data_IF_203579445208
#
_entry.id   IF_203579445208
#
_cell.length_a   1.000
_cell.length_b   1.000
_cell.length_c   1.000
_cell.angle_alpha   90.00
_cell.angle_beta   90.00
_cell.angle_gamma   90.00
#
_symmetry.space_group_name_H-M   'P 1'
#
loop_
_entity.id
_entity.type
_entity.pdbx_description
1 polymer ?
#
# COMPACT_ATOMS: atom_id res chain seq x y z
N UNK A 1 4.77 -27.44 2.37
CA UNK A 1 5.08 -28.21 1.47
C UNK A 1 4.40 -27.06 0.50
N UNK A 2 3.16 -26.57 0.49
CA UNK A 2 2.94 -25.60 -0.44
C UNK A 2 3.62 -23.75 -0.25
N UNK A 3 3.49 -23.76 1.18
CA UNK A 3 4.60 -22.31 1.41
C UNK A 3 6.08 -22.43 0.63
N UNK A 4 6.36 -23.84 0.34
CA UNK A 4 7.54 -23.81 0.41
C UNK A 4 7.68 -23.15 -1.10
N UNK A 5 6.78 -24.22 -1.80
CA UNK A 5 6.87 -24.10 -3.07
C UNK A 5 6.29 -22.67 -4.27
N UNK A 6 5.26 -21.97 -3.26
CA UNK A 6 5.31 -20.87 -3.30
C UNK A 6 6.18 -19.62 -3.38
N UNK A 7 6.88 -19.77 -2.12
CA UNK A 7 8.57 -19.13 -1.60
C UNK A 7 9.58 -19.62 -2.96
N UNK A 8 9.77 -20.84 -3.59
CA UNK A 8 10.61 -20.98 -4.35
C UNK A 8 9.85 -20.40 -5.53
N UNK A 9 9.00 -20.47 -6.43
CA UNK A 9 8.23 -19.69 -7.34
C UNK A 9 8.50 -18.13 -7.09
N UNK A 10 8.75 -17.53 -6.55
CA UNK A 10 8.69 -16.10 -5.75
C UNK A 10 10.19 -15.73 -6.22
N UNK A 11 11.06 -16.57 -5.55
CA UNK A 11 12.34 -16.54 -5.49
C UNK A 11 12.91 -16.46 -7.19
N UNK A 12 12.48 -17.74 -8.00
CA UNK A 12 12.65 -17.87 -9.54
C UNK A 12 12.58 -16.05 -10.34
N UNK A 13 11.15 -16.31 -9.99
CA UNK A 13 10.63 -14.63 -10.60
C UNK A 13 11.23 -13.63 -10.37
N UNK A 14 11.63 -13.25 -8.65
CA UNK A 14 12.57 -12.19 -8.64
C UNK A 14 13.79 -12.30 -9.11
N UNK A 15 14.23 -13.26 -9.31
CA UNK A 15 16.03 -13.45 -9.94
C UNK A 15 15.29 -13.06 -11.32
N UNK A 16 14.24 -13.53 -11.80
CA UNK A 16 14.11 -13.61 -13.33
C UNK A 16 14.02 -11.90 -14.10
N UNK A 17 13.03 -11.73 -13.55
CA UNK A 17 12.25 -10.26 -13.86
C UNK A 17 12.91 -8.95 -13.40
N UNK A 18 13.35 -9.33 -12.18
CA UNK A 18 13.94 -8.00 -11.31
C UNK A 18 15.00 -7.67 -11.61
N UNK A 19 15.59 -6.15 -11.72
CA UNK A 19 16.94 -6.18 -11.86
C UNK A 19 17.08 -5.67 -9.83
N UNK A 20 18.67 -5.72 -10.30
CA UNK A 20 18.96 -5.51 -8.43
C UNK A 20 18.48 -4.28 -8.29
N UNK A 21 18.30 -3.94 -6.98
CA UNK A 21 17.86 -2.67 -6.27
C UNK A 21 18.89 -2.50 -4.60
N UNK A 22 19.75 -2.15 -4.77
CA UNK A 22 20.73 -1.87 -3.51
C UNK A 22 19.97 -1.45 -2.36
N UNK A 23 19.29 0.05 -3.13
CA UNK A 23 18.54 1.12 -2.23
C UNK A 23 17.11 0.42 -1.80
N UNK A 24 16.57 -0.61 -1.95
CA UNK A 24 15.60 -1.68 -1.52
C UNK A 24 15.64 -2.44 -0.51
N UNK A 25 17.00 -3.43 -0.95
CA UNK A 25 17.55 -4.31 -0.46
C UNK A 25 18.07 -3.79 1.08
N UNK A 26 19.12 -2.55 0.79
CA UNK A 26 19.28 -2.09 2.21
C UNK A 26 17.99 -1.57 3.15
N UNK A 27 16.93 -1.37 2.60
CA UNK A 27 15.75 -0.54 3.00
C UNK A 27 15.28 -1.27 4.32
N UNK A 28 15.19 -3.03 3.56
CA UNK A 28 14.92 -4.00 4.19
C UNK A 28 15.57 -4.70 5.49
N UNK A 29 17.20 -3.95 5.07
CA UNK A 29 18.17 -4.63 6.16
C UNK A 29 18.21 -3.91 7.56
N UNK A 30 17.73 -2.40 6.79
CA UNK A 30 17.55 -0.69 7.67
C UNK A 30 16.56 -1.31 8.89
N UNK A 31 15.39 -1.32 7.97
CA UNK A 31 13.94 -1.76 8.48
C UNK A 31 14.16 -2.80 10.29
N UNK A 32 14.80 -4.08 9.61
CA UNK A 32 15.08 -5.42 10.75
C UNK A 32 16.21 -4.76 11.59
N UNK A 33 17.34 -3.70 11.10
CA UNK A 33 18.00 -3.56 12.18
C UNK A 33 17.34 -2.38 13.33
N UNK A 34 16.65 -1.30 12.98
CA UNK A 34 15.47 -0.96 14.07
C UNK A 34 14.94 -1.66 14.33
N UNK A 35 14.00 -2.75 14.61
CA UNK A 35 13.44 -3.40 14.91
C UNK A 35 12.24 -3.87 14.39
N UNK A 36 11.91 -2.95 12.97
CA UNK A 36 10.81 -2.99 12.71
C UNK A 36 9.91 -4.34 12.30
N UNK A 37 8.95 -4.83 12.83
CA UNK A 37 7.74 -5.89 11.96
C UNK A 37 8.32 -5.92 10.49
N UNK A 38 8.52 -7.26 10.12
CA UNK A 38 8.94 -8.17 8.69
C UNK A 38 7.55 -7.80 7.89
N UNK A 39 6.68 -6.59 7.93
CA UNK A 39 5.68 -6.89 7.52
C UNK A 39 5.51 -6.19 5.78
N UNK A 40 6.72 -5.50 5.67
CA UNK A 40 6.85 -4.81 4.25
C UNK A 40 6.45 -5.77 3.66
N UNK A 41 5.97 -5.22 1.70
CA UNK A 41 5.26 -6.01 0.85
C UNK A 41 6.73 -6.54 0.15
N UNK A 42 6.45 -7.79 -0.83
CA UNK A 42 7.28 -8.97 -1.55
C UNK A 42 7.95 -7.78 -2.85
N UNK A 43 9.18 -8.21 -2.90
CA UNK A 43 9.74 -7.39 -3.97
C UNK A 43 8.70 -7.84 -5.39
N UNK A 44 7.90 -8.63 -5.71
CA UNK A 44 6.80 -8.32 -6.57
C UNK A 44 5.97 -8.23 -6.52
N UNK A 45 5.15 -7.81 -5.56
CA UNK A 45 4.70 -7.05 -4.69
C UNK A 45 4.66 -5.23 -4.86
N UNK A 46 6.12 -5.08 -4.41
CA UNK A 46 6.48 -3.55 -4.25
C UNK A 46 6.53 -2.97 -6.26
N UNK A 47 7.14 -3.85 -7.47
CA UNK A 47 7.54 -3.92 -8.74
C UNK A 47 5.74 -3.73 -9.09
N UNK A 48 4.66 -4.58 -8.76
CA UNK A 48 3.20 -4.25 -9.09
C UNK A 48 2.89 -3.07 -8.73
N UNK A 49 3.26 -2.35 -7.79
CA UNK A 49 2.88 -1.12 -7.03
C UNK A 49 3.22 0.00 -8.01
N UNK A 50 4.75 -0.09 -8.69
CA UNK A 50 5.62 0.65 -9.69
C UNK A 50 4.36 0.30 -10.57
N UNK A 51 4.17 -0.65 -11.32
CA UNK A 51 3.22 -0.67 -12.19
C UNK A 51 2.36 -0.08 -12.45
N UNK A 52 1.51 -0.03 -11.06
CA UNK A 52 0.42 0.64 -11.39
C UNK A 52 0.48 1.89 -11.28
N UNK A 53 1.46 2.90 -10.13
CA UNK A 53 2.13 4.06 -10.98
C UNK A 53 2.01 4.09 -12.34
N UNK A 54 2.88 3.23 -13.20
CA UNK A 54 2.89 3.47 -14.72
C UNK A 54 1.90 3.63 -15.32
N UNK A 55 0.78 2.27 -15.60
CA UNK A 55 -0.68 2.08 -16.08
C UNK A 55 -1.38 3.07 -15.39
N UNK A 56 -1.28 3.48 -14.62
CA UNK A 56 -2.62 4.83 -14.36
C UNK A 56 -2.06 6.00 -14.83
N UNK A 57 -0.59 6.30 -14.96
CA UNK A 57 -0.29 7.86 -14.92
C UNK A 57 -0.08 8.76 -13.99
N UNK A 58 0.04 7.93 -13.19
CA UNK A 58 -0.05 9.01 -11.28
C UNK A 58 0.47 9.77 -11.31
N UNK A 59 0.29 11.11 -10.75
CA UNK A 59 1.34 12.08 -10.59
C UNK A 59 1.32 12.34 -8.82
N UNK A 60 0.00 12.15 -8.50
CA UNK A 60 -0.27 12.19 -6.54
C UNK A 60 -0.71 11.18 -6.23
N UNK A 61 0.30 10.68 -5.64
CA UNK A 61 0.03 9.28 -4.72
C UNK A 61 -0.26 9.66 -3.30
N UNK A 62 -1.55 9.12 -2.67
CA UNK A 62 -1.56 9.01 -1.34
C UNK A 62 -1.33 7.70 -1.06
N UNK A 63 -0.41 7.77 0.13
CA UNK A 63 -0.31 6.49 0.99
C UNK A 63 -0.74 6.15 2.28
N UNK A 64 -1.27 5.41 2.87
CA UNK A 64 -2.32 5.42 4.00
C UNK A 64 -1.12 3.72 4.86
N UNK A 65 -0.24 4.32 6.05
CA UNK A 65 0.77 3.29 6.66
C UNK A 65 2.09 3.05 5.75
N UNK A 66 3.24 3.68 6.08
CA UNK A 66 4.65 3.94 6.03
C UNK A 66 5.42 2.84 5.89
N UNK A 67 5.43 2.64 7.20
CA UNK A 67 6.23 1.39 7.77
C UNK A 67 7.81 2.02 7.11
N UNK A 68 8.94 1.41 7.26
CA UNK A 68 10.30 1.83 6.49
C UNK A 68 10.29 2.16 5.42
N UNK A 69 9.40 2.74 4.57
CA UNK A 69 9.01 3.64 3.74
C UNK A 69 9.74 2.09 2.01
N UNK A 70 9.52 1.05 2.32
CA UNK A 70 9.84 0.02 1.21
C UNK A 70 8.72 0.46 -0.33
N UNK A 71 7.28 0.22 0.18
CA UNK A 71 6.07 -0.13 -0.45
C UNK A 71 6.22 1.82 -1.48
N UNK A 72 6.50 2.86 -0.24
CA UNK A 72 6.69 3.93 -0.75
C UNK A 72 7.84 4.52 -1.76
N UNK A 73 9.13 4.15 -1.31
CA UNK A 73 9.97 4.06 -2.19
C UNK A 73 9.51 3.22 -3.62
N UNK A 74 8.89 2.30 -3.66
CA UNK A 74 8.55 1.42 -4.98
C UNK A 74 7.47 2.52 -5.58
N UNK A 75 6.46 3.26 -5.32
CA UNK A 75 5.68 3.77 -5.83
C UNK A 75 6.56 5.09 -6.29
N UNK A 76 7.06 5.82 -5.64
CA UNK A 76 7.95 7.03 -5.79
C UNK A 76 8.67 7.16 -6.97
N UNK A 77 9.81 5.67 -7.34
CA UNK A 77 10.74 5.51 -8.39
C UNK A 77 9.37 5.69 -9.95
N UNK A 78 8.22 5.17 -9.74
CA UNK A 78 7.65 5.42 -11.13
C UNK A 78 7.29 7.01 -11.30
N UNK A 79 7.18 7.24 -10.33
CA UNK A 79 6.23 9.50 -10.68
C UNK A 79 7.55 9.68 -11.12
N UNK A 80 6.38 11.14 -12.15
CA UNK A 80 7.28 11.93 -13.28
C UNK A 80 8.85 12.75 -11.70
N UNK A 81 9.17 13.71 -12.29
CA UNK A 81 10.09 14.94 -11.58
C UNK A 81 9.03 15.77 -10.92
N UNK A 82 7.80 16.10 -11.67
CA UNK A 82 6.85 16.80 -10.67
C UNK A 82 6.04 15.60 -10.00
N UNK A 83 6.02 14.93 -10.16
CA UNK A 83 5.32 14.09 -9.16
C UNK A 83 5.08 14.31 -7.39
N UNK A 84 4.56 13.66 -6.99
CA UNK A 84 4.28 13.91 -5.56
C UNK A 84 3.43 12.53 -4.72
N UNK A 85 3.94 11.69 -3.68
CA UNK A 85 3.90 11.04 -2.85
C UNK A 85 3.58 11.26 -1.17
N UNK A 86 2.40 11.28 -0.82
CA UNK A 86 2.21 11.64 0.49
C UNK A 86 1.87 10.30 1.49
N UNK A 87 2.56 10.49 2.46
CA UNK A 87 2.46 8.71 3.26
C UNK A 87 2.30 9.46 4.43
N UNK A 88 1.11 8.44 4.89
CA UNK A 88 0.46 8.88 6.60
C UNK A 88 1.19 7.49 7.33
N UNK A 89 2.25 8.41 8.48
CA UNK A 89 2.80 7.05 9.27
C UNK A 89 2.15 7.68 11.10
N UNK A 90 1.86 6.68 11.81
CA UNK A 90 1.51 7.19 13.37
C UNK A 90 2.59 7.07 13.99
N UNK A 91 3.43 6.71 13.70
CA UNK A 91 4.51 6.11 15.04
C UNK A 91 5.78 7.17 13.89
N UNK A 92 6.04 8.48 15.25
CA UNK A 92 7.42 9.21 14.64
C UNK A 92 8.55 8.20 14.66
N UNK A 93 8.48 7.32 15.16
CA UNK A 93 10.19 6.89 15.40
C UNK A 93 10.21 5.87 13.96
N UNK A 94 9.36 5.41 13.74
CA UNK A 94 9.15 4.59 12.44
C UNK A 94 8.91 5.50 11.68
N UNK A 95 8.21 6.65 11.24
CA UNK A 95 8.76 7.56 10.28
C UNK A 95 9.61 8.13 10.05
N UNK A 96 11.14 8.30 11.27
CA UNK A 96 12.30 8.85 10.91
C UNK A 96 13.11 7.58 10.56
N UNK A 97 12.73 6.27 10.72
CA UNK A 97 13.68 5.04 9.67
C UNK A 97 13.03 5.25 8.35
N UNK A 98 11.58 5.71 8.26
CA UNK A 98 11.08 5.64 7.05
C UNK A 98 12.07 6.99 6.04
N UNK A 99 11.89 8.08 6.67
CA UNK A 99 12.51 9.68 6.11
C UNK A 99 14.29 8.64 5.90
N UNK A 100 15.04 8.13 6.77
CA UNK A 100 16.20 7.53 6.35
C UNK A 100 16.42 6.86 5.03
N UNK A 101 15.51 5.99 4.83
CA UNK A 101 15.75 5.25 3.88
C UNK A 101 15.22 5.74 2.61
N UNK A 102 14.26 6.99 2.46
CA UNK A 102 13.75 7.75 1.70
C UNK A 102 14.81 8.54 0.98
N UNK A 103 15.81 9.24 2.00
CA UNK A 103 16.87 9.95 1.53
C UNK A 103 17.68 9.55 1.03
N UNK A 104 18.23 8.65 1.93
CA UNK A 104 19.27 7.60 1.11
C UNK A 104 19.42 7.11 0.03
N UNK A 105 17.74 6.68 -0.61
CA UNK A 105 17.26 6.48 -1.71
C UNK A 105 17.28 7.79 -2.91
N UNK A 106 17.51 9.17 -2.10
CA UNK A 106 17.27 10.14 -2.83
C UNK A 106 15.90 10.47 -3.64
N UNK A 107 14.99 9.92 -2.58
CA UNK A 107 13.54 10.39 -3.31
C UNK A 107 12.87 11.70 -2.49
N UNK A 108 13.37 12.10 -1.51
CA UNK A 108 12.85 13.29 -0.70
C UNK A 108 12.20 14.53 -1.11
N UNK A 109 12.42 14.53 -2.63
CA UNK A 109 12.03 15.35 -3.12
C UNK A 109 10.82 15.21 -3.80
N UNK A 110 10.44 14.07 -4.11
CA UNK A 110 8.86 13.55 -4.72
C UNK A 110 8.10 12.81 -3.36
N UNK A 111 8.52 12.70 -1.87
CA UNK A 111 8.17 11.66 -0.79
C UNK A 111 8.01 13.35 0.53
N UNK A 112 6.26 12.95 1.14
CA UNK A 112 6.28 14.01 2.10
C UNK A 112 5.36 12.99 3.29
N UNK A 113 6.02 12.55 4.09
CA UNK A 113 5.76 11.92 5.36
C UNK A 113 4.79 12.69 6.53
N UNK A 114 3.84 12.25 6.31
CA UNK A 114 2.69 13.53 7.53
C UNK A 114 3.06 12.55 8.36
N UNK A 115 3.38 12.44 9.89
CA UNK A 115 3.24 11.81 10.77
C UNK A 115 2.07 12.48 11.85
N UNK A 116 1.34 11.18 11.95
CA UNK A 116 0.15 11.05 13.12
C UNK A 116 -0.87 10.42 12.41
N UNK A 117 -1.82 9.85 13.44
CA UNK A 117 -2.82 9.42 13.54
C UNK A 117 -3.96 9.23 11.86
N UNK A 118 -3.76 8.16 11.34
CA UNK A 118 -4.11 8.74 9.99
C UNK A 118 -6.08 8.99 9.57
N UNK A 119 -6.62 8.69 10.58
CA UNK A 119 -7.94 9.25 10.52
C UNK A 119 -8.24 10.54 10.78
N UNK A 120 -7.07 11.64 11.99
CA UNK A 120 -6.70 12.63 12.23
C UNK A 120 -5.97 13.64 10.63
N UNK A 121 -5.05 12.80 9.96
CA UNK A 121 -4.29 13.67 9.42
C UNK A 121 -4.73 13.33 7.94
N UNK A 122 -5.93 12.72 7.33
CA UNK A 122 -6.59 12.36 6.35
C UNK A 122 -7.60 13.78 6.40
N UNK A 123 -8.00 14.18 7.44
CA UNK A 123 -9.25 15.18 7.49
C UNK A 123 -8.76 16.52 7.15
N UNK A 124 -6.97 16.70 7.47
CA UNK A 124 -6.43 18.02 7.48
C UNK A 124 -5.71 17.68 5.78
N UNK A 125 -5.92 16.79 4.85
CA UNK A 125 -5.51 16.80 3.65
C UNK A 125 -6.19 18.08 2.62
N UNK A 126 -5.72 18.69 1.70
CA UNK A 126 -6.61 19.60 1.33
C UNK A 126 -7.13 18.95 0.15
N UNK A 127 -8.94 18.74 0.32
CA UNK A 127 -9.56 18.33 -0.48
C UNK A 127 -9.69 18.76 -2.26
N UNK A 128 -8.89 19.71 -1.98
CA UNK A 128 -8.83 20.60 -3.57
C UNK A 128 -7.70 19.80 -4.20
N UNK A 129 -6.98 19.20 -4.18
CA UNK A 129 -5.88 18.08 -4.74
C UNK A 129 -6.37 16.47 -4.85
N UNK A 130 -6.90 16.10 -5.37
CA UNK A 130 -7.15 14.43 -5.50
C UNK A 130 -6.01 14.07 -5.66
N UNK A 131 -6.15 12.53 -5.57
CA UNK A 131 -5.05 11.53 -6.11
C UNK A 131 -5.40 10.86 -6.90
N UNK A 132 -4.16 10.54 -7.57
CA UNK A 132 -4.08 9.45 -9.15
C UNK A 132 -4.75 8.11 -8.49
N UNK A 133 -3.83 7.76 -7.68
CA UNK A 133 -3.22 6.67 -7.24
C UNK A 133 -3.17 6.32 -5.75
N UNK A 134 -4.10 5.92 -4.57
CA UNK A 134 -4.03 5.90 -3.13
C UNK A 134 -4.17 4.13 -2.91
N UNK A 135 -2.96 3.63 -2.12
CA UNK A 135 -2.55 2.81 -1.21
C UNK A 135 -2.62 2.61 0.07
N UNK A 136 -3.85 1.64 0.59
CA UNK A 136 -4.03 1.91 2.14
C UNK A 136 -3.02 0.26 2.31
N UNK A 137 -2.62 0.47 2.98
CA UNK A 137 -1.85 -0.72 4.17
C UNK A 137 -1.58 0.14 5.94
N UNK A 138 -2.58 0.06 5.98
CA UNK A 138 -2.27 0.70 7.70
C UNK A 138 -3.07 -0.40 8.56
N UNK A 139 -3.31 0.06 9.85
CA UNK A 139 -4.36 -0.64 10.61
C UNK A 139 -5.52 -1.39 10.08
N UNK A 140 -6.20 -2.29 10.01
CA UNK A 140 -7.27 -3.11 9.44
C UNK A 140 -8.63 -2.95 9.92
N UNK A 141 -8.62 -2.71 11.26
CA UNK A 141 -9.80 -2.53 12.07
C UNK A 141 -10.55 -0.66 11.29
N UNK A 142 -9.45 -0.07 10.52
CA UNK A 142 -9.95 1.07 10.19
C UNK A 142 -10.51 1.20 9.26
N UNK A 143 -10.14 -0.25 8.38
CA UNK A 143 -9.84 -0.27 6.71
C UNK A 143 -11.22 0.38 6.07
N UNK A 144 -12.37 0.59 6.70
CA UNK A 144 -13.90 1.07 6.23
C UNK A 144 -13.57 2.69 6.13
N UNK A 145 -12.80 3.22 7.01
CA UNK A 145 -12.87 4.87 7.17
C UNK A 145 -11.81 5.12 5.86
N UNK A 146 -10.32 4.27 5.91
CA UNK A 146 -9.33 4.54 4.87
C UNK A 146 -10.41 4.43 3.39
N UNK A 147 -10.73 3.27 3.65
CA UNK A 147 -11.99 3.60 2.00
C UNK A 147 -12.69 4.45 1.59
N UNK A 148 -13.14 5.12 2.35
CA UNK A 148 -14.38 6.08 2.63
C UNK A 148 -13.09 7.75 1.95
N UNK A 149 -12.75 7.58 3.03
CA UNK A 149 -11.17 9.11 2.48
C UNK A 149 -10.59 8.83 1.57
N UNK A 150 -10.44 7.42 0.96
CA UNK A 150 -9.87 7.25 -0.20
C UNK A 150 -10.39 7.62 -1.70
N UNK A 151 -11.53 7.20 -1.33
CA UNK A 151 -12.72 7.98 -2.64
C UNK A 151 -13.03 9.30 -2.21
N UNK A 152 -13.27 9.21 -1.23
CA UNK A 152 -13.16 10.72 -1.50
C UNK A 152 -12.17 11.97 -1.63
N UNK A 153 -11.48 11.27 -1.25
CA UNK A 153 -10.35 12.25 -1.95
C UNK A 153 -9.45 11.80 -3.53
N UNK A 154 -10.11 11.26 -4.19
CA UNK A 154 -9.65 10.20 -5.30
C UNK A 154 -10.43 11.11 -6.39
N UNK A 155 -10.66 10.84 -7.76
CA UNK A 155 -11.25 11.21 -8.63
C UNK A 155 -11.62 10.59 -10.01
N UNK A 156 -12.43 10.69 -10.97
CA UNK A 156 -12.59 9.77 -11.94
C UNK A 156 -11.86 9.09 -12.93
N UNK A 157 -11.45 8.08 -12.67
CA UNK A 157 -10.12 7.13 -13.07
C UNK A 157 -9.12 6.87 -12.24
N UNK A 158 -8.82 7.55 -10.72
CA UNK A 158 -8.13 7.12 -9.84
C UNK A 158 -8.30 5.62 -9.79
N UNK A 159 -6.91 4.95 -9.22
CA UNK A 159 -6.70 3.65 -8.36
C UNK A 159 -6.71 3.75 -7.22
N UNK A 160 -7.09 2.39 -6.33
CA UNK A 160 -7.45 2.12 -4.88
C UNK A 160 -6.41 1.20 -5.06
N UNK A 161 -5.59 0.64 -3.95
CA UNK A 161 -5.36 -0.65 -3.80
C UNK A 161 -5.28 -0.91 -2.47
N UNK A 162 -6.38 -1.58 -1.84
CA UNK A 162 -6.63 -1.66 -0.29
C UNK A 162 -5.56 -3.08 0.10
N UNK A 163 -4.83 -3.52 0.60
CA UNK A 163 -3.81 -4.70 0.99
C UNK A 163 -3.88 -5.56 1.72
N UNK A 164 -3.44 -6.77 1.95
CA UNK A 164 -4.23 -7.69 3.06
C UNK A 164 -5.56 -8.03 3.15
N UNK A 165 -6.38 -8.02 2.16
CA UNK A 165 -7.98 -8.28 2.08
C UNK A 165 -8.26 -9.70 2.34
N UNK A 166 -7.54 -10.36 2.40
CA UNK A 166 -7.60 -12.10 2.40
C UNK A 166 -7.74 -12.44 4.00
N UNK A 167 -6.41 -12.38 4.50
CA UNK A 167 -6.16 -12.80 5.61
C UNK A 167 -6.06 -14.16 6.51
N UNK A 168 -5.81 -14.90 5.34
CA UNK A 168 -5.19 -16.29 5.17
C UNK A 168 -7.00 -16.87 5.45
N UNK A 169 -8.22 -16.54 4.71
CA UNK A 169 -9.76 -16.80 4.77
C UNK A 169 -9.58 -16.30 5.69
N UNK A 170 -9.58 -15.88 6.81
CA UNK A 170 -10.37 -15.57 8.08
C UNK A 170 -11.45 -14.57 7.61
N UNK A 171 -12.17 -14.08 6.60
CA UNK A 171 -12.90 -13.37 6.17
C UNK A 171 -14.03 -13.98 5.92
N UNK A 172 -13.96 -15.15 6.07
CA UNK A 172 -15.13 -16.11 5.79
C UNK A 172 -15.77 -17.03 7.22
N UNK A 173 -14.17 -16.65 8.64
CA UNK A 173 -14.62 -17.08 9.56
C UNK A 173 -15.78 -16.10 10.20
N UNK A 174 -16.93 -17.20 10.92
CA UNK A 174 -17.88 -16.22 11.65
C UNK A 174 -17.38 -15.64 12.97
N UNK A 175 -16.94 -16.64 13.86
CA UNK A 175 -15.84 -15.81 14.92
C UNK A 175 -14.74 -14.92 14.70
N UNK A 176 -14.46 -13.53 14.51
CA UNK A 176 -13.24 -12.91 13.35
C UNK A 176 -12.95 -11.68 14.79
N UNK A 177 -11.51 -11.45 14.56
CA UNK A 177 -10.75 -10.80 15.23
C UNK A 177 -11.14 -8.94 14.74
N UNK A 178 -11.44 -8.09 15.32
CA UNK A 178 -12.04 -6.58 14.83
C UNK A 178 -11.08 -6.12 13.69
N UNK A 179 -9.64 -6.69 13.85
CA UNK A 179 -9.34 -6.27 11.76
C UNK A 179 -9.64 -6.94 10.92
N UNK A 180 -10.10 -8.36 11.24
CA UNK A 180 -11.07 -8.97 10.26
C UNK A 180 -12.16 -8.47 9.73
N UNK A 181 -12.94 -7.83 11.28
CA UNK A 181 -13.58 -7.46 10.87
C UNK A 181 -14.24 -5.82 10.09
N UNK A 182 -13.25 -5.08 10.17
CA UNK A 182 -12.65 -3.92 9.32
C UNK A 182 -12.63 -4.32 7.95
N UNK A 183 -12.11 -4.72 7.44
CA UNK A 183 -11.33 -5.68 6.02
C UNK A 183 -12.77 -5.88 5.63
N UNK A 184 -13.67 -6.81 6.05
CA UNK A 184 -14.95 -7.36 5.68
C UNK A 184 -16.09 -6.14 5.34
N UNK A 185 -15.89 -5.30 6.61
CA UNK A 185 -16.64 -4.14 6.30
C UNK A 185 -16.55 -3.23 4.95
N UNK A 186 -15.11 -2.65 4.88
CA UNK A 186 -15.29 -2.30 3.28
C UNK A 186 -15.05 -2.97 2.24
N UNK A 187 -14.97 -4.03 1.99
CA UNK A 187 -15.48 -5.21 1.15
C UNK A 187 -16.70 -4.75 1.38
N UNK A 188 -17.55 -5.75 2.04
CA UNK A 188 -18.85 -5.41 1.84
C UNK A 188 -19.25 -4.29 1.63
N UNK A 189 -19.22 -3.22 1.74
CA UNK A 189 -19.74 -1.90 1.46
C UNK A 189 -19.92 -1.10 -0.24
N UNK A 190 -18.97 -2.32 -0.86
CA UNK A 190 -18.62 -2.02 -2.34
C UNK A 190 -19.72 -2.39 -3.05
N UNK A 191 -20.61 -3.61 -2.87
CA UNK A 191 -21.87 -4.11 -3.31
C UNK A 191 -22.87 -2.88 -3.74
N UNK A 192 -22.93 -1.87 -2.92
CA UNK A 192 -23.99 -0.88 -2.80
C UNK A 192 -23.44 0.54 -3.92
N UNK A 193 -22.07 -0.01 -4.00
CA UNK A 193 -21.31 1.57 -4.75
C UNK A 193 -21.46 1.27 -6.28
N UNK A 194 -21.80 1.97 -7.04
CA UNK A 194 -22.07 2.91 -8.51
C UNK A 194 -21.20 3.80 -8.70
N UNK A 195 -20.01 4.43 -8.16
CA UNK A 195 -19.15 5.59 -8.73
C UNK A 195 -17.96 4.42 -8.32
N UNK A 196 -17.73 3.31 -8.54
CA UNK A 196 -16.38 2.26 -8.57
C UNK A 196 -16.60 1.04 -9.55
N UNK A 197 -15.40 1.06 -10.30
CA UNK A 197 -15.51 -0.58 -10.32
C UNK A 197 -14.69 -1.26 -9.50
N UNK A 198 -14.45 -2.11 -9.18
CA UNK A 198 -13.81 -3.04 -8.01
C UNK A 198 -13.52 -4.43 -8.37
N UNK A 199 -12.60 -5.09 -8.02
CA UNK A 199 -11.97 -6.57 -7.87
C UNK A 199 -11.47 -6.91 -6.79
N UNK A 200 -11.01 -8.29 -6.54
CA UNK A 200 -9.73 -8.38 -5.50
C UNK A 200 -9.29 -9.45 -5.97
N UNK A 201 -8.26 -9.68 -6.16
CA UNK A 201 -6.65 -10.95 -6.23
C UNK A 201 -6.44 -11.95 -4.55
N UNK A 202 -6.60 -12.81 -5.33
CA UNK A 202 -6.25 -13.46 -3.93
C UNK A 202 -4.55 -13.62 -5.00
N UNK A 203 -3.63 -13.85 -3.35
CA UNK A 203 -1.87 -13.94 -3.94
C UNK A 203 -1.21 -14.83 -2.72
N UNK A 204 -0.65 -15.78 -3.05
CA UNK A 204 0.37 -16.56 -2.72
C UNK A 204 1.87 -15.93 -3.06
N UNK A 205 2.84 -16.28 -2.16
CA UNK A 205 4.16 -15.98 -2.40
C UNK A 205 5.11 -16.23 -1.30
N UNK A 206 6.06 -15.87 -1.07
CA UNK A 206 6.84 -15.61 -0.17
C UNK A 206 6.56 -15.09 1.08
N UNK A 207 5.35 -14.32 1.41
CA UNK A 207 4.36 -13.77 2.49
C UNK A 207 3.40 -14.54 2.96
N UNK A 208 3.27 -15.80 1.97
CA UNK A 208 2.33 -16.43 2.25
C UNK A 208 0.54 -16.29 1.60
N UNK A 209 -0.62 -16.95 2.04
CA UNK A 209 -1.74 -16.54 1.23
C UNK A 209 -2.47 -15.30 1.86
N UNK A 210 -2.55 -14.19 0.86
CA UNK A 210 -3.15 -13.25 1.56
C UNK A 210 -4.29 -12.65 -0.24
N UNK A 211 -4.25 -11.34 0.28
CA UNK A 211 -4.72 -10.82 -1.20
C UNK A 211 -5.27 -9.11 -1.11
N UNK A 212 -4.94 -8.70 -2.56
CA UNK A 212 -5.37 -7.08 -2.13
C UNK A 212 -6.54 -6.74 -3.35
N UNK A 213 -7.55 -5.83 -2.81
CA UNK A 213 -8.68 -5.01 -2.98
C UNK A 213 -7.93 -4.00 -4.49
N UNK A 214 -8.54 -4.14 -5.81
CA UNK A 214 -8.36 -3.21 -7.03
C UNK A 214 -9.71 -2.32 -7.07
N UNK A 215 -9.36 -1.07 -7.23
CA UNK A 215 -10.81 0.06 -7.49
C UNK A 215 -10.02 1.23 -8.57
N UNK A 216 -11.10 1.16 -9.44
CA UNK A 216 -11.32 2.05 -10.30
C UNK A 216 -12.67 2.98 -9.62
N UNK A 217 -12.43 4.16 -9.83
CA UNK A 217 -13.54 5.47 -9.54
C UNK A 217 -13.93 5.59 -10.66
N UNK A 218 -15.29 5.69 -11.36
CA UNK A 218 -15.69 6.00 -12.40
C UNK A 218 -16.72 7.21 -12.10
N UNK A 219 -16.98 7.51 -11.38
CA UNK A 219 -17.80 8.79 -10.59
C UNK A 219 -18.03 9.53 -9.60
N UNK A 220 -18.35 10.70 -9.84
CA UNK A 220 -18.47 11.39 -8.11
C UNK A 220 -20.04 11.72 -7.80
#
# INVERSE_FOLDING_TARGET
MLQQQWTDVDNYLKQTLLPPSPHLEQTLEYNASQGLPAIDVSALQGQFLMMMVQISGAKRILEIGTLGGYSTQCMAKALPDDGLLITLEKDPRVAAVAQHNIERAQLDHKINIIVGDAADTLQKLDTEASFDLIFIDADKQSSLLYLDWAIKLSHPGSVIIMDNVIREGAILHEQRSELVEGVRQALDSMINRSDVTVTALQTVGDKGWDGFALLRVTGK
#
